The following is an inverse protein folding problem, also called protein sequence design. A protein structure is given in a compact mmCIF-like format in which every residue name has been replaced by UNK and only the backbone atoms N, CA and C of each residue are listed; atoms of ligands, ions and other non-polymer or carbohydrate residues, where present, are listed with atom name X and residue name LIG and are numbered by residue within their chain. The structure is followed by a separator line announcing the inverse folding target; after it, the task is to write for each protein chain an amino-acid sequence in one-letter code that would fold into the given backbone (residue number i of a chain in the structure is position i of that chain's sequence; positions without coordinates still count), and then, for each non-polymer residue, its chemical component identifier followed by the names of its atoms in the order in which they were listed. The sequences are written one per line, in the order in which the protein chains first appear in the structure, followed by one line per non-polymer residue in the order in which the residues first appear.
data_IF_928443395321
#
_entry.id   IF_928443395321
#
_cell.length_a   1.000
_cell.length_b   1.000
_cell.length_c   1.000
_cell.angle_alpha   90.00
_cell.angle_beta   90.00
_cell.angle_gamma   90.00
#
_symmetry.space_group_name_H-M   'P 1'
#
loop_
_entity.id
_entity.type
_entity.pdbx_description
1 polymer ?
#
# COMPACT_ATOMS: atom_id res chain seq x y z
N UNK A 1 34.23 -5.47 -3.74
CA UNK A 1 34.11 -3.59 -3.52
C UNK A 1 33.06 -3.53 -2.50
N UNK A 2 33.50 -3.03 -0.99
CA UNK A 2 32.46 -2.54 0.08
C UNK A 2 31.29 -2.07 -0.89
N UNK A 3 30.17 -2.52 -0.70
CA UNK A 3 29.08 -1.56 -0.99
C UNK A 3 28.83 -0.27 0.22
N UNK A 4 29.05 0.46 -0.52
CA UNK A 4 29.25 1.73 0.60
C UNK A 4 27.82 2.07 0.89
N UNK A 5 27.32 2.30 2.62
CA UNK A 5 25.83 2.27 3.02
C UNK A 5 25.40 3.91 2.51
N UNK A 6 24.41 3.88 1.79
CA UNK A 6 23.86 5.02 1.12
C UNK A 6 22.82 5.59 2.54
N UNK A 7 22.89 6.62 3.22
CA UNK A 7 22.13 7.07 4.21
C UNK A 7 20.77 8.07 3.81
N UNK A 8 19.68 7.73 3.85
CA UNK A 8 18.54 9.04 2.67
C UNK A 8 17.65 9.60 4.51
N UNK A 9 17.39 10.50 4.65
CA UNK A 9 16.62 11.07 5.80
C UNK A 9 15.15 11.02 4.51
N UNK A 10 13.77 10.33 5.42
CA UNK A 10 13.19 10.10 4.93
C UNK A 10 11.77 10.17 5.60
N UNK A 11 10.27 9.82 5.36
CA UNK A 11 9.24 9.61 6.25
C UNK A 11 8.75 7.95 5.83
N UNK A 12 8.21 7.27 6.71
CA UNK A 12 7.67 6.67 6.92
C UNK A 12 7.16 5.82 5.39
N UNK A 13 6.05 7.10 5.03
CA UNK A 13 5.26 6.75 3.62
C UNK A 13 5.95 6.59 2.71
N UNK A 14 7.04 7.70 2.28
CA UNK A 14 8.14 7.29 1.46
C UNK A 14 8.99 6.09 1.52
N UNK A 15 9.49 5.35 2.90
CA UNK A 15 9.72 4.00 2.70
C UNK A 15 9.33 2.86 2.46
N UNK A 16 7.93 3.21 2.81
CA UNK A 16 6.67 2.03 2.54
C UNK A 16 6.31 1.90 0.73
N UNK A 17 6.68 3.03 0.38
CA UNK A 17 6.22 3.39 -0.98
C UNK A 17 7.72 3.35 -1.90
N UNK A 18 8.75 3.15 -1.56
CA UNK A 18 9.74 2.96 -2.39
C UNK A 18 10.12 1.73 -1.93
N UNK A 19 10.02 0.44 -1.68
CA UNK A 19 9.86 -0.71 -0.93
C UNK A 19 8.58 -1.55 -2.18
N UNK A 20 7.46 -0.79 -1.56
CA UNK A 20 6.23 -1.16 -2.53
C UNK A 20 6.25 -0.78 -4.06
N UNK A 21 6.95 0.08 -4.37
CA UNK A 21 7.88 0.04 -6.19
C UNK A 21 8.83 -0.92 -6.79
N UNK A 22 9.17 -1.02 -5.57
CA UNK A 22 10.50 -1.76 -6.30
C UNK A 22 9.85 -3.61 -6.31
N UNK A 23 8.93 -3.80 -5.89
CA UNK A 23 8.60 -5.40 -5.54
C UNK A 23 7.15 -5.08 -6.26
N UNK A 24 6.73 -4.36 -6.64
CA UNK A 24 5.48 -4.31 -7.45
C UNK A 24 5.71 -4.02 -9.28
N UNK A 25 4.54 -4.63 -9.90
CA UNK A 25 4.79 -4.50 -11.26
C UNK A 25 3.21 -3.29 -11.36
N UNK A 26 2.26 -4.02 -10.72
CA UNK A 26 1.21 -2.82 -10.72
C UNK A 26 0.61 -1.95 -9.23
N UNK A 27 0.16 -0.60 -9.16
CA UNK A 27 -0.14 -0.04 -8.01
C UNK A 27 -1.98 0.32 -8.34
N UNK A 28 -2.93 -0.49 -8.03
CA UNK A 28 -4.14 0.67 -8.17
C UNK A 28 -4.43 1.01 -6.90
N UNK A 29 -4.48 2.56 -7.15
CA UNK A 29 -4.64 3.77 -6.12
C UNK A 29 -5.85 4.55 -5.81
N UNK A 30 -6.48 4.82 -4.73
CA UNK A 30 -7.39 5.71 -4.46
C UNK A 30 -6.93 6.87 -3.19
N UNK A 31 -6.04 7.64 -3.47
CA UNK A 31 -5.13 7.99 -2.13
C UNK A 31 -6.61 8.49 -0.90
N UNK A 32 -6.37 8.38 -0.12
CA UNK A 32 -6.60 8.81 1.48
C UNK A 32 -5.62 9.36 2.29
N UNK A 33 -6.10 10.74 3.41
CA UNK A 33 -5.10 10.78 3.97
C UNK A 33 -5.05 10.15 5.45
N UNK A 34 -3.31 9.53 5.96
CA UNK A 34 -2.27 9.90 5.79
C UNK A 34 -1.45 9.37 4.61
N UNK A 35 -2.03 8.44 4.23
CA UNK A 35 -1.41 7.52 2.99
C UNK A 35 -1.39 7.99 1.69
N UNK A 36 -1.75 9.08 1.71
CA UNK A 36 -2.12 9.76 0.33
C UNK A 36 -0.87 9.70 -0.93
N UNK A 37 0.53 9.94 0.35
CA UNK A 37 2.03 10.53 -0.06
C UNK A 37 2.39 9.53 -0.51
N UNK A 38 2.21 8.36 -0.27
CA UNK A 38 2.81 6.70 -0.73
C UNK A 38 2.36 6.28 -2.37
N UNK A 39 1.00 6.68 -2.65
CA UNK A 39 0.42 6.62 -4.14
C UNK A 39 0.99 7.62 -4.45
N UNK A 40 1.35 9.33 -4.35
CA UNK A 40 1.61 10.13 -4.80
C UNK A 40 3.15 9.93 -5.45
N UNK A 41 4.32 9.25 -4.71
CA UNK A 41 5.71 8.99 -4.76
C UNK A 41 5.92 7.92 -6.09
N UNK A 42 4.78 7.11 -5.35
CA UNK A 42 4.68 5.67 -6.77
C UNK A 42 4.44 6.51 -8.14
N UNK A 43 3.12 7.35 -8.32
CA UNK A 43 3.00 7.60 -9.38
C UNK A 43 4.18 8.91 -10.01
N UNK A 44 4.70 9.36 -9.43
CA UNK A 44 5.96 9.99 -10.04
C UNK A 44 6.90 9.66 -10.51
N UNK A 45 7.24 8.57 -9.84
CA UNK A 45 8.36 7.54 -10.07
C UNK A 45 8.18 6.69 -10.94
N UNK A 46 6.84 6.58 -11.40
CA UNK A 46 6.57 5.69 -12.89
C UNK A 46 6.49 6.60 -13.60
N UNK A 47 6.03 7.96 -13.66
CA UNK A 47 5.70 9.24 -14.39
C UNK A 47 7.54 9.33 -14.51
N UNK A 48 8.15 9.35 -14.31
CA UNK A 48 9.65 9.79 -14.51
C UNK A 48 10.31 8.51 -15.13
N UNK A 49 10.04 7.39 -15.40
CA UNK A 49 10.07 5.96 -15.94
C UNK A 49 10.80 5.19 -15.45
N UNK A 50 11.14 5.16 -14.05
CA UNK A 50 11.87 4.79 -12.76
C UNK A 50 11.69 3.58 -13.09
N UNK A 51 13.01 2.59 -13.10
CA UNK A 51 12.59 1.00 -12.67
C UNK A 51 12.25 0.30 -11.80
N UNK A 52 11.74 -0.76 -11.58
CA UNK A 52 11.77 -2.03 -10.46
C UNK A 52 12.25 -3.11 -10.79
N UNK A 53 12.45 -3.98 -9.86
CA UNK A 53 13.71 -4.77 -9.77
C UNK A 53 13.27 -5.78 -10.78
N UNK A 54 12.14 -5.56 -11.62
CA UNK A 54 12.22 -6.74 -12.46
C UNK A 54 12.09 -5.66 -13.62
N UNK A 55 12.86 -4.86 -13.39
CA UNK A 55 13.15 -3.80 -15.02
C UNK A 55 11.96 -2.90 -15.52
N UNK A 56 10.90 -2.88 -15.11
CA UNK A 56 9.76 -2.11 -15.60
C UNK A 56 9.59 -1.45 -15.27
N UNK A 57 8.39 -0.51 -15.52
CA UNK A 57 7.70 0.81 -14.87
C UNK A 57 6.67 0.30 -14.39
N UNK A 58 6.26 0.70 -12.81
CA UNK A 58 5.54 -0.19 -12.38
C UNK A 58 4.23 0.94 -13.16
N UNK A 59 3.27 0.08 -13.20
CA UNK A 59 1.59 0.61 -13.59
C UNK A 59 0.89 1.25 -12.53
N UNK A 60 0.47 2.82 -12.98
CA UNK A 60 -0.38 3.32 -11.67
C UNK A 60 -1.39 2.84 -12.48
N UNK A 61 -3.01 2.84 -11.54
CA UNK A 61 -4.30 3.04 -11.78
C UNK A 61 -4.60 3.73 -10.92
N UNK A 62 -5.18 4.84 -11.18
CA UNK A 62 -6.50 5.63 -10.07
C UNK A 62 -7.55 5.36 -9.98
N UNK A 63 -8.19 4.96 -9.65
CA UNK A 63 -9.54 4.07 -9.53
C UNK A 63 -10.97 5.06 -8.88
N UNK A 64 -11.58 4.91 -8.74
CA UNK A 64 -13.10 5.64 -8.63
C UNK A 64 -13.16 5.58 -6.94
N UNK A 65 -12.92 4.13 -5.88
CA UNK A 65 -12.87 4.15 -4.72
C UNK A 65 -11.76 3.14 -4.13
N UNK A 66 -11.78 2.86 -2.61
CA UNK A 66 -10.77 1.95 -1.66
C UNK A 66 -11.41 0.59 -2.88
N UNK A 67 -12.81 0.56 -2.80
CA UNK A 67 -12.82 -0.75 -3.04
C UNK A 67 -13.00 -1.36 -4.42
N UNK A 68 -13.13 -0.38 -5.49
CA UNK A 68 -12.48 -0.46 -6.33
C UNK A 68 -11.09 -0.50 -6.79
N UNK A 69 -10.36 0.00 -6.02
CA UNK A 69 -8.65 -0.25 -5.47
C UNK A 69 -8.63 -1.57 -5.60
N UNK A 70 -9.06 -2.17 -4.44
CA UNK A 70 -8.64 -3.59 -3.83
C UNK A 70 -9.23 -4.42 -5.12
N UNK A 71 -10.47 -4.30 -6.16
CA UNK A 71 -11.07 -5.09 -6.82
C UNK A 71 -10.31 -5.35 -8.13
N UNK A 72 -9.34 -4.24 -8.60
CA UNK A 72 -8.55 -3.80 -9.64
C UNK A 72 -7.37 -4.88 -8.69
N UNK A 73 -7.01 -4.32 -7.51
CA UNK A 73 -5.62 -5.52 -7.00
C UNK A 73 -5.38 -6.88 -7.09
N UNK A 74 -7.21 -7.06 -6.60
CA UNK A 74 -7.79 -8.32 -6.79
C UNK A 74 -7.59 -9.56 -8.10
N UNK A 75 -8.36 -8.10 -9.23
CA UNK A 75 -8.20 -8.69 -11.03
C UNK A 75 -6.69 -9.05 -11.46
N UNK A 76 -6.26 -7.90 -11.37
CA UNK A 76 -4.34 -8.01 -11.50
C UNK A 76 -3.53 -8.58 -10.71
N UNK A 77 -3.57 -9.25 -9.78
CA UNK A 77 -3.00 -10.57 -8.81
C UNK A 77 -3.58 -11.57 -9.94
N UNK A 78 -5.00 -11.99 -10.31
CA UNK A 78 -5.22 -13.21 -10.60
C UNK A 78 -4.65 -13.31 -12.20
N UNK A 79 -3.92 -12.18 -12.66
CA UNK A 79 -3.64 -12.13 -13.91
C UNK A 79 -1.70 -12.74 -14.26
N UNK A 80 -1.59 -12.77 -12.39
CA UNK A 80 0.07 -12.87 -12.45
C UNK A 80 0.84 -11.87 -11.85
N UNK A 81 0.22 -10.62 -11.81
CA UNK A 81 1.08 -9.24 -12.03
C UNK A 81 1.02 -9.13 -10.37
N UNK A 82 2.49 -8.55 -9.51
CA UNK A 82 2.61 -8.47 -8.35
C UNK A 82 1.96 -6.55 -7.78
N UNK A 83 1.32 -6.82 -7.36
CA UNK A 83 0.25 -5.48 -6.81
C UNK A 83 -0.18 -5.49 -5.75
N UNK A 84 -0.06 -4.17 -5.76
CA UNK A 84 0.08 -3.21 -3.92
C UNK A 84 -1.12 -1.97 -4.27
N UNK A 85 -1.61 -1.69 -2.67
CA UNK A 85 -2.32 -0.19 -3.21
C UNK A 85 -1.96 0.14 -2.03
N UNK A 86 -2.30 1.37 -1.95
CA UNK A 86 -2.29 2.48 -0.84
C UNK A 86 -3.31 2.78 0.11
N UNK A 87 -3.68 2.76 1.47
CA UNK A 87 -5.03 3.35 2.17
C UNK A 87 -4.48 3.44 3.52
N UNK A 88 -5.94 4.03 3.71
CA UNK A 88 -6.19 4.32 5.92
C UNK A 88 -7.29 4.30 5.82
N UNK A 89 -8.21 4.02 7.03
CA UNK A 89 -9.00 4.10 7.94
C UNK A 89 -10.52 3.74 7.16
N UNK A 90 -11.16 4.44 7.21
CA UNK A 90 -12.70 4.04 6.00
C UNK A 90 -12.08 3.20 5.06
N UNK A 91 -11.31 3.52 4.17
CA UNK A 91 -10.09 3.18 2.96
C UNK A 91 -10.16 2.05 2.80
N UNK A 92 -9.30 1.17 3.95
CA UNK A 92 -9.24 -0.10 4.76
C UNK A 92 -10.32 -0.62 4.46
N UNK A 93 -11.20 -0.43 5.52
CA UNK A 93 -12.75 -0.93 5.71
C UNK A 93 -13.31 -0.88 4.23
N UNK A 94 -13.34 -0.54 3.35
CA UNK A 94 -14.40 -0.71 2.12
C UNK A 94 -13.24 -1.32 1.18
N UNK A 95 -11.82 -2.10 1.71
CA UNK A 95 -11.61 -3.21 1.19
C UNK A 95 -11.46 -4.91 1.58
N UNK A 96 -12.05 -4.69 2.77
CA UNK A 96 -12.14 -5.52 3.38
C UNK A 96 -13.16 -6.97 2.48
N UNK A 97 -14.14 -6.82 1.48
CA UNK A 97 -14.61 -7.68 1.16
C UNK A 97 -13.19 -8.03 -0.17
N UNK A 98 -12.70 -7.69 -0.42
CA UNK A 98 -11.80 -8.52 -1.25
C UNK A 98 -10.78 -8.83 -1.00
N UNK A 99 -10.16 -8.01 0.30
CA UNK A 99 -8.91 -9.04 1.40
C UNK A 99 -9.59 -10.49 1.83
N UNK A 100 -10.63 -10.46 2.13
CA UNK A 100 -11.32 -11.88 2.23
C UNK A 100 -11.23 -13.04 1.26
N UNK A 101 -10.99 -12.60 -0.27
CA UNK A 101 -10.83 -13.31 -1.50
C UNK A 101 -9.41 -13.58 -1.62
N UNK A 102 -8.41 -12.47 -1.96
CA UNK A 102 -7.05 -12.82 -1.77
C UNK A 102 -6.53 -13.43 -1.07
N UNK A 103 -7.18 -13.45 0.31
CA UNK A 103 -6.37 -14.23 1.57
C UNK A 103 -7.35 -15.31 1.03
N UNK A 104 -7.80 -16.18 1.13
CA UNK A 104 -8.50 -16.78 0.46
C UNK A 104 -8.10 -17.75 -0.27
N UNK A 105 -8.05 -17.24 -1.55
CA UNK A 105 -7.22 -17.52 -3.03
C UNK A 105 -5.79 -17.90 -2.82
N UNK A 106 -4.83 -17.23 -1.70
CA UNK A 106 -3.56 -17.52 -1.18
C UNK A 106 -2.81 -16.22 -2.35
N UNK A 107 -3.28 -14.86 -2.73
CA UNK A 107 -2.69 -14.37 -3.63
C UNK A 107 -1.72 -13.28 -3.24
N UNK A 108 -0.03 -13.33 -3.82
CA UNK A 108 0.73 -12.55 -2.76
C UNK A 108 0.76 -11.24 -3.14
N UNK A 109 0.28 -10.04 -2.32
CA UNK A 109 -0.10 -8.88 -2.10
C UNK A 109 0.52 -8.20 -0.94
N UNK A 110 0.55 -7.02 -0.92
CA UNK A 110 1.08 -6.25 0.23
C UNK A 110 -0.13 -4.85 -0.15
N UNK A 111 -0.64 -4.80 1.02
CA UNK A 111 -1.73 -3.41 1.36
C UNK A 111 -0.92 -2.57 2.23
N UNK A 112 -0.42 -1.32 1.80
CA UNK A 112 -0.04 -0.21 2.76
C UNK A 112 -0.56 0.50 3.14
N UNK A 113 -0.62 0.80 4.73
CA UNK A 113 -1.66 1.31 5.76
C UNK A 113 -0.84 2.19 6.39
N UNK A 114 -0.98 3.71 6.34
CA UNK A 114 -0.88 4.56 7.43
C UNK A 114 -2.01 4.99 8.21
N UNK A 115 -2.11 3.71 9.22
CA UNK A 115 -3.04 3.40 9.97
C UNK A 115 -3.61 4.52 10.64
N UNK A 116 -4.85 5.25 10.77
CA UNK A 116 -5.44 5.94 10.92
C UNK A 116 -7.10 5.47 11.84
N UNK A 117 -7.65 6.44 13.06
CA UNK A 117 -8.07 6.10 13.27
C UNK A 117 -9.51 6.16 12.59
N UNK A 118 -11.02 5.79 13.16
CA UNK A 118 -12.14 5.69 12.92
C UNK A 118 -12.71 6.25 13.20
N UNK A 119 -13.21 7.13 12.59
CA UNK A 119 -13.75 8.75 13.10
C UNK A 119 -15.16 8.54 12.59
N UNK A 120 -16.16 8.01 14.21
CA UNK A 120 -17.84 8.14 14.16
C UNK A 120 -18.50 9.18 13.81
N UNK A 121 -18.17 10.51 13.78
CA UNK A 121 -19.18 11.72 14.10
C UNK A 121 -18.05 12.74 13.63
N UNK A 122 -16.94 12.56 13.30
CA UNK A 122 -15.98 13.57 12.52
C UNK A 122 -15.12 13.27 11.78
N UNK A 123 -14.23 14.26 11.07
CA UNK A 123 -12.95 13.57 10.34
C UNK A 123 -12.11 13.96 11.49
N UNK A 124 -11.31 12.34 11.62
CA UNK A 124 -9.81 12.48 12.06
C UNK A 124 -8.96 12.06 11.36
N UNK A 125 -7.59 12.76 11.94
CA UNK A 125 -6.27 12.29 10.72
C UNK A 125 -5.21 11.25 11.67
N UNK A 126 -5.30 11.09 13.09
CA UNK A 126 -4.66 10.89 14.29
C UNK A 126 -4.61 9.60 13.59
N UNK A 127 -3.08 8.93 14.23
CA UNK A 127 -2.62 7.69 13.42
C UNK A 127 -3.59 6.78 15.24
N UNK A 128 -3.84 5.54 14.56
CA UNK A 128 -4.87 4.67 15.14
C UNK A 128 -4.44 3.53 14.73
N UNK A 129 -4.62 2.61 15.42
CA UNK A 129 -4.57 0.75 15.20
C UNK A 129 -6.19 0.31 14.89
N UNK A 130 -7.68 1.08 14.61
CA UNK A 130 -8.89 0.97 14.51
C UNK A 130 -9.19 0.43 13.12
N UNK A 131 -8.73 0.70 12.51
CA UNK A 131 -8.59 0.64 10.94
C UNK A 131 -8.28 -1.31 10.78
N UNK A 132 -6.71 -1.21 11.50
CA UNK A 132 -5.86 -2.27 10.82
C UNK A 132 -6.66 -3.41 11.65
N UNK A 133 -6.81 -3.26 12.76
CA UNK A 133 -7.71 -4.40 13.62
C UNK A 133 -9.00 -4.44 13.33
N UNK A 134 -10.05 -4.03 12.56
CA UNK A 134 -11.30 -4.20 11.71
C UNK A 134 -10.82 -5.18 10.55
N UNK A 135 -9.54 -5.35 10.26
CA UNK A 135 -9.43 -6.29 9.28
C UNK A 135 -8.47 -7.90 9.45
N UNK A 136 -8.58 -7.66 11.31
CA UNK A 136 -7.86 -8.96 11.80
C UNK A 136 -8.24 -10.31 11.13
N UNK A 137 -10.01 -10.16 11.15
CA UNK A 137 -10.42 -11.35 10.53
C UNK A 137 -9.97 -11.82 9.30
N UNK A 138 -9.69 -11.11 8.07
CA UNK A 138 -9.65 -11.20 6.87
C UNK A 138 -9.11 -12.58 6.35
N UNK A 139 -7.77 -12.71 7.27
CA UNK A 139 -6.49 -13.87 6.93
C UNK A 139 -5.56 -13.07 6.21
N UNK A 140 -5.43 -11.95 6.26
CA UNK A 140 -3.80 -11.01 6.41
C UNK A 140 -3.25 -10.76 7.40
N UNK A 141 -1.84 -11.24 7.18
CA UNK A 141 -0.87 -10.76 8.11
C UNK A 141 -0.57 -9.23 8.13
N UNK A 142 -0.38 -9.18 9.77
CA UNK A 142 -0.32 -7.77 10.07
C UNK A 142 1.06 -7.49 10.70
N UNK A 143 1.73 -6.59 10.07
CA UNK A 143 2.88 -6.08 10.28
C UNK A 143 2.94 -4.70 10.80
N UNK A 144 3.56 -4.30 11.69
CA UNK A 144 3.56 -2.53 12.38
C UNK A 144 5.09 -2.53 11.98
N UNK A 145 5.71 -1.59 11.58
CA UNK A 145 6.83 -0.98 12.09
C UNK A 145 6.56 -0.03 13.25
N UNK A 146 7.65 0.39 13.76
CA UNK A 146 8.07 0.92 15.04
C UNK A 146 9.12 2.22 14.25
N UNK A 147 9.83 2.19 13.35
CA UNK A 147 10.53 3.09 12.36
C UNK A 147 10.84 2.93 11.01
N UNK A 148 11.32 4.09 10.70
CA UNK A 148 11.51 4.41 9.21
C UNK A 148 12.25 2.91 8.23
N UNK A 149 13.53 2.49 9.13
CA UNK A 149 14.29 1.62 8.69
C UNK A 149 13.31 0.20 8.47
N UNK A 150 12.56 -0.23 9.48
CA UNK A 150 11.49 -0.74 9.50
C UNK A 150 10.76 -1.42 8.45
N UNK A 151 10.20 0.00 8.15
CA UNK A 151 9.25 -0.07 7.11
C UNK A 151 9.88 -0.49 5.78
N UNK A 152 11.29 -0.29 5.63
CA UNK A 152 11.82 -0.60 4.33
C UNK A 152 12.34 -1.79 4.30
N UNK A 153 12.54 -2.63 5.58
CA UNK A 153 12.57 -3.89 5.81
C UNK A 153 11.69 -5.00 4.83
#
# INVERSE_FOLDING_TARGET
MANEKKFVTCDGNWAAAHIAYLFSEHAAIYPITPSSTMAEYVDEWAAQGKKNLFGEVVKVTEMQSEGGAAGAVHGSLQAGALTTTFTASQGLLLMIPNMYKIAGEMLPTVFHVSARALASHALSIFGDHQDVMACRQTGYAMLASASVQEALD
#
